data_IF_324969228752
#
_entry.id   IF_324969228752
#
_cell.length_a   1.000
_cell.length_b   1.000
_cell.length_c   1.000
_cell.angle_alpha   90.00
_cell.angle_beta   90.00
_cell.angle_gamma   90.00
#
_symmetry.space_group_name_H-M   'P 1'
#
loop_
_entity.id
_entity.type
_entity.pdbx_description
1 polymer ?
#
# COMPACT_ATOMS: atom_id res chain seq x y z
N UNK A 1 46.35 54.55 -10.40
CA UNK A 1 44.78 54.58 -9.91
C UNK A 1 44.48 52.57 -9.88
N UNK A 2 44.56 52.09 -8.88
CA UNK A 2 44.29 50.77 -8.48
C UNK A 2 42.80 50.43 -8.03
N UNK A 3 42.61 49.62 -9.53
CA UNK A 3 40.79 48.80 -9.18
C UNK A 3 40.67 48.11 -8.66
N UNK A 4 40.05 48.42 -7.46
CA UNK A 4 39.60 47.24 -6.76
C UNK A 4 38.25 46.07 -7.51
N UNK A 5 38.33 45.09 -7.84
CA UNK A 5 37.62 43.76 -8.25
C UNK A 5 36.61 43.27 -7.48
N UNK A 6 35.45 43.87 -6.85
CA UNK A 6 34.43 42.90 -6.65
C UNK A 6 33.86 41.94 -6.71
N UNK A 7 34.58 40.85 -6.13
CA UNK A 7 33.90 39.37 -6.44
C UNK A 7 32.36 39.03 -5.83
N UNK A 8 31.47 39.37 -6.62
CA UNK A 8 30.16 38.70 -5.61
C UNK A 8 29.72 37.32 -5.94
N UNK A 9 30.22 36.89 -4.37
CA UNK A 9 30.48 35.76 -4.51
C UNK A 9 28.37 35.30 -4.28
N UNK A 10 27.92 34.61 -5.02
CA UNK A 10 26.47 34.04 -5.29
C UNK A 10 26.00 32.80 -4.81
N UNK A 11 25.73 33.18 -3.23
CA UNK A 11 25.33 31.84 -2.61
C UNK A 11 24.30 31.37 -3.59
N UNK A 12 24.33 30.13 -3.94
CA UNK A 12 23.15 29.35 -4.69
C UNK A 12 22.90 28.56 -2.89
N UNK A 13 21.62 29.07 -2.55
CA UNK A 13 20.87 28.51 -1.60
C UNK A 13 20.32 27.24 -2.20
N UNK A 14 20.79 25.84 -2.07
CA UNK A 14 20.21 24.67 -2.17
C UNK A 14 18.90 24.75 -0.88
N UNK A 15 17.51 24.72 -1.88
CA UNK A 15 16.53 24.46 -0.66
C UNK A 15 16.44 23.03 -0.84
N UNK A 16 16.40 22.77 0.54
CA UNK A 16 16.19 21.82 1.11
C UNK A 16 15.12 20.77 0.90
N UNK A 17 15.16 19.71 -0.18
CA UNK A 17 13.88 19.10 -0.24
C UNK A 17 12.74 19.11 0.62
N UNK A 18 11.54 19.44 0.27
CA UNK A 18 10.27 19.45 1.08
C UNK A 18 9.84 17.98 1.63
N UNK A 19 9.44 17.72 2.79
CA UNK A 19 9.91 16.32 3.51
C UNK A 19 8.19 15.99 2.74
N UNK A 20 8.32 14.94 1.71
CA UNK A 20 6.83 14.39 1.55
C UNK A 20 5.90 14.03 2.64
N UNK A 21 4.95 14.67 2.30
CA UNK A 21 4.19 14.52 3.49
C UNK A 21 3.06 13.07 3.19
N UNK A 22 3.14 11.71 3.73
CA UNK A 22 2.16 11.18 3.93
C UNK A 22 0.56 10.62 3.51
N UNK A 23 0.29 9.84 2.67
CA UNK A 23 -0.80 9.75 2.19
C UNK A 23 -1.68 9.22 3.48
N UNK A 24 -1.46 8.18 4.10
CA UNK A 24 -2.02 7.40 5.30
C UNK A 24 -0.53 7.56 6.12
N UNK A 25 -0.78 8.12 7.64
CA UNK A 25 0.00 7.63 8.71
C UNK A 25 -0.99 7.53 9.61
N UNK A 26 -0.47 6.65 10.54
CA UNK A 26 -0.55 5.71 11.78
C UNK A 26 0.12 4.63 12.39
N UNK A 27 -0.31 4.56 13.66
CA UNK A 27 0.66 3.48 13.86
C UNK A 27 1.41 2.42 13.62
N UNK A 28 1.18 2.23 12.65
CA UNK A 28 1.68 0.60 12.02
C UNK A 28 2.44 1.23 10.66
N UNK A 29 1.89 2.26 9.79
CA UNK A 29 2.41 2.68 8.84
C UNK A 29 2.69 3.59 8.54
N UNK A 30 3.23 4.21 7.46
CA UNK A 30 3.80 5.66 6.58
C UNK A 30 3.82 5.49 5.24
N UNK A 31 2.53 5.91 4.85
CA UNK A 31 2.65 5.67 3.78
C UNK A 31 2.71 6.66 2.23
N UNK A 32 3.63 6.71 1.44
CA UNK A 32 3.76 7.39 0.46
C UNK A 32 3.52 7.26 -0.43
N UNK A 33 2.66 8.19 -1.64
CA UNK A 33 2.98 8.35 -3.32
C UNK A 33 3.62 9.45 -4.40
N UNK A 34 5.04 8.34 -4.42
CA UNK A 34 6.39 8.98 -4.97
C UNK A 34 6.13 9.15 -6.62
N UNK A 35 6.74 10.13 -7.20
CA UNK A 35 6.91 10.69 -8.96
C UNK A 35 8.65 10.62 -8.36
N UNK A 36 9.45 11.16 -7.60
CA UNK A 36 10.44 11.42 -8.16
C UNK A 36 11.35 10.69 -6.42
N UNK A 37 12.99 10.62 -6.39
CA UNK A 37 13.52 10.29 -5.23
C UNK A 37 13.12 10.41 -3.92
N UNK A 38 12.85 9.85 -2.85
CA UNK A 38 13.19 10.27 -1.62
C UNK A 38 13.84 9.74 -0.60
N UNK A 39 14.30 10.33 0.28
CA UNK A 39 15.55 9.77 0.86
C UNK A 39 15.30 7.93 1.99
N UNK A 40 16.82 7.98 1.61
CA UNK A 40 16.30 6.62 2.89
C UNK A 40 15.37 6.73 4.10
N UNK A 41 14.53 4.82 4.21
CA UNK A 41 13.38 4.94 4.69
C UNK A 41 14.09 4.63 6.52
N UNK A 42 12.93 5.19 7.44
CA UNK A 42 13.58 5.26 8.40
C UNK A 42 13.40 3.55 9.29
N UNK A 43 12.29 2.85 8.94
CA UNK A 43 12.21 1.59 8.78
C UNK A 43 12.33 1.08 7.84
N UNK A 44 12.25 -0.53 8.01
CA UNK A 44 11.60 -1.66 6.88
C UNK A 44 10.66 -0.84 6.06
N UNK A 45 10.28 -1.16 4.46
CA UNK A 45 9.42 -0.24 3.88
C UNK A 45 9.11 -1.96 2.23
N UNK A 46 8.06 -1.29 1.95
CA UNK A 46 7.62 -2.15 0.82
C UNK A 46 7.15 -1.17 -0.01
N UNK A 47 7.90 -1.67 -1.16
CA UNK A 47 8.09 -0.67 -2.64
C UNK A 47 7.43 -1.38 -3.03
N UNK A 48 6.01 -0.59 -4.15
CA UNK A 48 5.21 -0.99 -5.44
C UNK A 48 4.81 -0.24 -6.36
N UNK A 49 5.63 -0.46 -7.43
CA UNK A 49 5.63 0.34 -8.86
C UNK A 49 3.77 0.26 -8.94
N UNK A 50 3.19 1.31 -9.50
CA UNK A 50 1.68 1.80 -10.07
C UNK A 50 1.26 1.26 -11.55
N UNK A 51 2.74 1.63 -12.32
CA UNK A 51 2.64 0.44 -13.72
C UNK A 51 2.44 -0.78 -13.94
N UNK A 52 3.25 -1.71 -12.89
CA UNK A 52 3.32 -3.15 -12.94
C UNK A 52 2.63 -3.70 -12.07
N UNK A 53 2.76 -3.30 -10.59
CA UNK A 53 2.56 -4.03 -9.43
C UNK A 53 3.18 -4.58 -8.95
N UNK A 54 4.42 -4.89 -9.36
CA UNK A 54 5.80 -5.06 -8.43
C UNK A 54 6.08 -4.33 -7.65
N UNK A 55 6.35 -5.67 -6.48
CA UNK A 55 6.50 -4.95 -5.14
C UNK A 55 7.90 -5.53 -4.52
N UNK A 56 8.53 -4.90 -3.66
CA UNK A 56 9.55 -5.52 -3.42
C UNK A 56 9.98 -4.83 -1.62
N UNK A 57 10.61 -5.78 -1.31
CA UNK A 57 10.97 -4.95 0.09
C UNK A 57 12.63 -4.87 -0.38
N UNK A 58 12.60 -3.60 1.04
CA UNK A 58 13.63 -2.81 1.27
C UNK A 58 13.92 -2.59 2.96
N UNK A 59 15.07 -2.83 3.32
CA UNK A 59 15.75 -2.82 4.45
C UNK A 59 15.76 -1.32 5.18
N UNK A 60 15.82 -0.87 6.07
CA UNK A 60 15.57 0.42 7.11
C UNK A 60 16.91 0.79 6.58
N UNK A 61 16.90 1.99 6.64
CA UNK A 61 18.14 2.95 6.37
C UNK A 61 18.70 2.62 4.50
N UNK A 62 17.78 1.82 3.67
CA UNK A 62 17.50 1.89 2.29
C UNK A 62 16.60 3.07 1.44
N UNK A 63 17.47 3.80 0.43
CA UNK A 63 16.27 4.93 -0.43
C UNK A 63 15.68 3.73 -1.36
N UNK A 64 14.55 3.43 -1.10
CA UNK A 64 13.89 3.12 -2.43
C UNK A 64 14.03 3.80 -3.97
N UNK A 65 14.01 2.64 -4.67
CA UNK A 65 14.19 2.69 -6.43
C UNK A 65 13.15 3.27 -6.92
N UNK A 66 13.00 4.86 -7.37
CA UNK A 66 11.78 5.42 -8.21
C UNK A 66 11.59 5.05 -9.56
N UNK A 67 11.07 4.54 -10.25
CA UNK A 67 10.64 4.38 -11.91
C UNK A 67 9.35 4.52 -12.04
N UNK A 68 9.40 6.09 -12.08
CA UNK A 68 7.77 6.97 -12.08
C UNK A 68 6.92 6.51 -10.84
N UNK A 69 5.73 6.41 -10.75
CA UNK A 69 4.64 6.50 -9.95
C UNK A 69 4.85 5.39 -8.79
N UNK A 70 5.20 5.98 -7.91
CA UNK A 70 5.75 4.45 -6.78
C UNK A 70 5.03 4.50 -5.36
N UNK A 71 4.58 3.56 -4.81
CA UNK A 71 3.64 3.87 -3.92
C UNK A 71 5.30 3.11 -2.24
N UNK A 72 5.22 3.95 -1.63
CA UNK A 72 6.75 3.57 -0.52
C UNK A 72 5.36 3.16 1.07
N UNK A 73 5.57 1.93 1.83
CA UNK A 73 5.07 1.40 2.73
C UNK A 73 6.26 1.53 3.48
N UNK A 74 6.04 2.54 4.39
CA UNK A 74 7.29 2.73 5.55
C UNK A 74 6.78 1.70 6.68
N UNK A 75 7.11 0.51 7.13
CA UNK A 75 6.64 -0.33 8.26
C UNK A 75 7.34 0.01 9.95
N UNK A 76 6.26 1.25 10.28
CA UNK A 76 7.08 1.66 11.61
C UNK A 76 7.12 0.70 12.62
N UNK A 77 7.93 0.66 13.64
CA UNK A 77 7.94 -0.39 14.67
C UNK A 77 7.05 -0.83 15.33
N UNK A 78 6.01 -0.90 14.91
CA UNK A 78 4.76 -1.13 15.90
C UNK A 78 3.98 -2.73 15.85
N UNK A 79 4.64 -3.21 16.18
CA UNK A 79 4.07 -5.04 15.93
C UNK A 79 2.65 -5.62 16.56
N UNK A 80 2.17 -6.04 16.02
CA UNK A 80 0.59 -6.52 16.54
C UNK A 80 0.29 -7.83 15.97
N UNK A 81 0.14 -8.81 17.03
CA UNK A 81 -0.27 -10.34 16.65
C UNK A 81 -1.12 -10.18 15.74
N UNK A 82 -1.48 -11.39 14.55
CA UNK A 82 -2.65 -11.38 14.35
C UNK A 82 -4.41 -11.44 14.99
N UNK A 83 -5.17 -11.37 14.86
CA UNK A 83 -6.30 -11.79 15.62
C UNK A 83 -6.48 -13.19 15.25
N UNK A 84 -6.83 -14.06 16.30
CA UNK A 84 -7.01 -15.00 16.14
C UNK A 84 -8.67 -15.52 15.69
N UNK A 85 -9.06 -16.16 14.50
CA UNK A 85 -9.76 -16.19 14.08
C UNK A 85 -11.35 -16.46 15.21
N UNK A 86 -11.99 -15.48 15.40
CA UNK A 86 -13.53 -15.96 16.20
C UNK A 86 -14.50 -16.80 15.22
N UNK A 87 -14.41 -16.87 13.72
CA UNK A 87 -15.15 -17.11 13.24
C UNK A 87 -15.57 -18.37 12.73
N UNK A 88 -16.46 -18.55 11.93
CA UNK A 88 -16.36 -20.22 11.35
C UNK A 88 -15.94 -19.99 9.51
N UNK A 89 -15.32 -18.65 9.53
CA UNK A 89 -15.35 -18.13 7.67
C UNK A 89 -13.50 -18.68 8.17
N UNK A 90 -13.01 -18.62 6.80
CA UNK A 90 -12.37 -18.70 6.12
C UNK A 90 -10.88 -17.55 6.53
N UNK A 91 -9.65 -17.80 6.52
CA UNK A 91 -8.81 -16.18 6.40
C UNK A 91 -9.02 -15.48 4.73
N UNK A 92 -8.48 -14.23 4.95
CA UNK A 92 -8.92 -13.69 3.99
C UNK A 92 -7.87 -14.01 2.78
N UNK A 93 -6.39 -14.97 2.83
CA UNK A 93 -5.68 -15.34 2.54
C UNK A 93 -4.98 -16.63 2.71
N UNK A 94 -4.66 -17.41 2.16
CA UNK A 94 -4.52 -17.58 0.58
C UNK A 94 -6.06 -17.78 -0.09
N UNK A 95 -6.14 -16.98 -1.26
CA UNK A 95 -7.44 -17.26 -2.21
C UNK A 95 -7.21 -17.38 -3.35
N UNK A 96 -8.57 -17.76 -4.23
CA UNK A 96 -8.74 -17.88 -5.31
C UNK A 96 -8.37 -16.22 -5.94
N UNK A 97 -7.90 -16.22 -6.99
CA UNK A 97 -7.28 -14.59 -7.24
C UNK A 97 -6.46 -14.04 -6.94
N UNK A 98 -5.48 -14.61 -5.77
CA UNK A 98 -4.69 -14.04 -4.83
C UNK A 98 -3.48 -15.01 -5.46
N UNK A 99 -2.38 -14.35 -5.83
CA UNK A 99 -1.13 -14.61 -5.78
C UNK A 99 -0.35 -14.32 -5.26
N UNK A 100 0.89 -14.68 -4.33
CA UNK A 100 1.64 -14.04 -3.07
C UNK A 100 2.87 -13.91 -4.02
N UNK A 101 3.23 -12.49 -4.16
CA UNK A 101 4.45 -12.09 -4.16
C UNK A 101 5.69 -12.16 -3.37
N UNK A 102 5.64 -12.39 -1.96
CA UNK A 102 6.52 -12.44 -1.21
C UNK A 102 6.10 -12.34 -0.02
N UNK A 103 6.36 -13.12 0.93
CA UNK A 103 6.25 -13.43 2.40
C UNK A 103 7.72 -13.24 3.41
N UNK A 104 7.51 -11.93 4.38
CA UNK A 104 8.47 -12.31 5.24
C UNK A 104 8.80 -11.90 7.03
N UNK A 105 8.96 -11.52 7.99
CA UNK A 105 8.70 -11.46 9.08
C UNK A 105 7.80 -10.29 9.31
N UNK A 106 7.60 -9.24 8.60
CA UNK A 106 6.58 -8.31 8.56
C UNK A 106 6.17 -8.04 7.98
N UNK A 107 5.44 -8.49 6.55
CA UNK A 107 4.64 -8.72 5.53
C UNK A 107 4.04 -10.08 5.13
N UNK A 108 2.96 -9.59 4.23
CA UNK A 108 2.75 -10.76 3.43
C UNK A 108 2.29 -10.28 1.84
N UNK A 109 2.80 -9.94 0.40
CA UNK A 109 2.49 -9.27 -0.57
C UNK A 109 1.48 -10.09 -1.52
N UNK A 110 0.57 -9.75 -2.21
CA UNK A 110 -0.78 -10.47 -2.29
C UNK A 110 -0.72 -9.48 -4.13
N UNK A 111 -0.71 -10.28 -4.78
CA UNK A 111 -1.15 -9.72 -6.37
C UNK A 111 -3.08 -10.17 -6.57
N UNK A 112 -3.87 -9.86 -6.22
CA UNK A 112 -5.11 -10.11 -6.72
C UNK A 112 -6.01 -9.85 -7.44
N UNK A 113 -6.64 -10.26 -7.93
CA UNK A 113 -7.67 -10.04 -9.56
C UNK A 113 -8.79 -10.40 -8.76
N UNK A 114 -10.12 -9.62 -8.95
CA UNK A 114 -11.82 -10.07 -9.07
C UNK A 114 -11.93 -10.59 -10.32
N UNK A 115 -12.80 -11.94 -10.04
CA UNK A 115 -13.74 -11.71 -11.24
C UNK A 115 -14.44 -11.45 -11.28
N UNK A 116 -15.50 -10.91 -12.62
CA UNK A 116 -16.46 -9.70 -12.66
C UNK A 116 -17.68 -11.34 -12.05
N UNK A 117 -18.34 -10.59 -11.45
CA UNK A 117 -19.68 -11.51 -11.10
C UNK A 117 -19.66 -12.18 -9.91
N UNK A 118 -18.55 -12.67 -9.58
CA UNK A 118 -18.30 -14.25 -9.02
C UNK A 118 -17.70 -13.38 -7.39
N UNK A 119 -18.55 -13.73 -6.47
CA UNK A 119 -18.19 -13.42 -5.38
C UNK A 119 -17.18 -14.05 -4.72
N UNK A 120 -15.94 -13.40 -3.95
CA UNK A 120 -14.93 -14.09 -3.10
C UNK A 120 -15.87 -14.60 -2.32
N UNK A 121 -15.02 -16.16 -1.54
CA UNK A 121 -15.53 -16.61 -0.33
C UNK A 121 -15.82 -15.59 0.65
N UNK A 122 -16.91 -15.90 1.69
CA UNK A 122 -17.51 -14.88 2.99
C UNK A 122 -15.42 -15.57 3.85
N UNK A 123 -15.11 -14.54 4.26
CA UNK A 123 -13.62 -14.66 4.88
C UNK A 123 -13.47 -13.80 6.02
N UNK A 124 -12.23 -13.55 6.52
CA UNK A 124 -11.94 -13.14 8.31
C UNK A 124 -10.46 -12.65 7.83
N UNK A 125 -10.66 -11.23 7.90
CA UNK A 125 -9.53 -10.87 8.32
C UNK A 125 -8.63 -10.44 9.20
N UNK A 126 -7.64 -11.29 9.51
CA UNK A 126 -6.61 -11.35 11.13
C UNK A 126 -5.31 -10.26 10.65
N UNK A 127 -5.52 -9.62 10.25
CA UNK A 127 -4.02 -8.54 10.14
C UNK A 127 -4.89 -7.32 9.04
N UNK A 128 -4.27 -6.22 9.52
CA UNK A 128 -3.96 -5.00 9.22
C UNK A 128 -3.89 -4.85 7.64
N UNK A 129 -4.31 -4.47 6.45
CA UNK A 129 -3.61 -4.51 5.16
C UNK A 129 -3.67 -2.79 4.53
N UNK A 130 -2.56 -3.00 3.96
CA UNK A 130 -2.55 -1.59 2.65
C UNK A 130 -2.98 -2.24 1.65
N UNK A 131 -3.63 -1.04 1.21
CA UNK A 131 -4.17 -1.68 -0.93
C UNK A 131 -4.03 -1.08 -1.84
N UNK A 132 -3.00 -0.94 -2.72
CA UNK A 132 -3.38 -0.18 -4.02
C UNK A 132 -4.30 -0.78 -5.08
N UNK A 133 -5.20 0.02 -5.31
CA UNK A 133 -5.55 -0.41 -6.36
C UNK A 133 -5.28 -0.04 -7.95
N UNK A 134 -4.94 -1.34 -8.86
CA UNK A 134 -4.43 -1.11 -10.08
C UNK A 134 -5.05 -0.98 -11.06
N UNK A 135 -6.44 -1.02 -11.40
CA UNK A 135 -7.46 -0.86 -12.31
C UNK A 135 -8.69 -0.29 -12.03
N UNK A 136 -9.74 0.47 -12.39
CA UNK A 136 -11.22 0.61 -11.96
C UNK A 136 -12.16 -0.02 -12.74
N UNK A 137 -13.00 -0.45 -10.77
CA UNK A 137 -13.75 -1.05 -10.75
C UNK A 137 -15.07 -0.66 -9.13
N UNK A 138 -15.96 -1.20 -9.42
CA UNK A 138 -16.44 -1.40 -8.74
C UNK A 138 -16.74 -2.42 -7.42
N UNK A 139 -16.38 -2.69 -6.37
CA UNK A 139 -16.47 -3.46 -5.12
C UNK A 139 -17.65 -3.40 -4.81
N UNK A 140 -18.70 -4.59 -4.68
CA UNK A 140 -20.13 -4.37 -4.08
C UNK A 140 -19.32 -5.75 -2.65
N UNK A 141 -18.80 -4.98 -1.44
CA UNK A 141 -18.58 -5.83 -0.21
C UNK A 141 -19.92 -6.39 0.43
N UNK A 142 -20.28 -7.33 0.91
CA UNK A 142 -21.04 -8.03 1.66
C UNK A 142 -21.14 -8.82 3.32
N UNK A 143 -21.32 -8.06 4.00
CA UNK A 143 -21.53 -8.37 5.28
C UNK A 143 -21.99 -9.52 5.91
N UNK A 144 -21.59 -10.20 6.98
CA UNK A 144 -22.44 -11.48 7.82
C UNK A 144 -23.83 -11.26 7.87
N UNK A 145 -23.93 -10.27 7.99
CA UNK A 145 -25.53 -9.94 8.18
C UNK A 145 -26.22 -9.32 6.95
N UNK A 146 -25.56 -9.39 5.83
CA UNK A 146 -25.93 -8.80 4.67
C UNK A 146 -26.40 -7.43 4.30
N UNK A 147 -25.63 -6.58 5.07
CA UNK A 147 -25.36 -5.45 4.62
C UNK A 147 -24.87 -5.36 3.57
N UNK A 148 -24.88 -4.77 2.50
CA UNK A 148 -24.25 -3.95 0.97
C UNK A 148 -23.08 -2.85 1.37
N UNK A 149 -22.13 -2.81 0.60
CA UNK A 149 -21.53 -1.53 0.27
C UNK A 149 -21.23 -1.61 -0.86
N UNK A 150 -21.12 -1.05 -1.79
CA UNK A 150 -20.73 -1.01 -3.40
C UNK A 150 -19.39 0.52 -2.81
N UNK A 151 -18.15 0.53 -3.24
CA UNK A 151 -16.89 0.92 -3.36
C UNK A 151 -16.40 1.04 -4.73
N UNK A 152 -16.33 2.10 -5.23
CA UNK A 152 -15.73 2.71 -6.62
C UNK A 152 -14.54 2.56 -6.33
N UNK A 153 -13.86 2.15 -6.99
CA UNK A 153 -11.77 2.44 -6.76
C UNK A 153 -11.68 2.63 -8.50
N UNK A 154 -10.46 3.80 -8.56
CA UNK A 154 -10.10 4.32 -9.53
C UNK A 154 -8.29 3.23 -9.17
N UNK A 155 -7.56 3.99 -10.56
CA UNK A 155 -6.14 3.24 -10.34
C UNK A 155 -5.63 4.38 -9.72
N UNK A 156 -4.69 4.10 -8.90
CA UNK A 156 -4.06 4.65 -7.97
C UNK A 156 -4.55 4.80 -6.14
N UNK A 157 -6.00 4.52 -5.77
CA UNK A 157 -6.42 4.43 -4.66
C UNK A 157 -5.64 3.36 -4.39
N UNK A 158 -5.71 4.25 -2.31
CA UNK A 158 -4.17 3.66 -2.10
C UNK A 158 -5.49 3.15 -0.75
N UNK A 159 -5.71 2.50 -0.02
CA UNK A 159 -6.79 2.60 1.60
C UNK A 159 -5.94 1.12 2.51
N UNK A 160 -6.03 2.05 3.66
CA UNK A 160 -5.57 1.26 4.96
C UNK A 160 -6.48 0.79 5.58
N UNK A 161 -7.04 -0.35 5.55
CA UNK A 161 -8.17 -1.77 6.85
C UNK A 161 -7.83 -2.65 7.76
N UNK A 162 -8.24 -1.79 9.00
CA UNK A 162 -7.85 -2.59 9.99
C UNK A 162 -8.59 -3.96 9.72
N UNK A 163 -7.35 -4.87 10.42
CA UNK A 163 -8.12 -6.66 10.70
C UNK A 163 -9.54 -6.26 11.09
N UNK A 164 -9.79 -7.49 11.83
CA UNK A 164 -11.25 -7.73 12.45
C UNK A 164 -12.71 -7.45 11.46
N UNK A 165 -12.68 -7.96 10.42
CA UNK A 165 -13.52 -7.79 9.67
C UNK A 165 -14.21 -8.84 9.01
N UNK A 166 -15.19 -9.28 8.36
CA UNK A 166 -15.82 -10.13 8.15
C UNK A 166 -16.47 -9.84 6.71
N UNK A 167 -16.44 -10.54 5.34
CA UNK A 167 -17.09 -9.92 4.26
C UNK A 167 -16.70 -10.74 3.19
N UNK A 168 -17.74 -10.91 2.34
CA UNK A 168 -17.55 -11.12 0.65
C UNK A 168 -17.09 -10.19 -0.40
N UNK A 169 -16.63 -10.24 -1.43
CA UNK A 169 -16.28 -8.99 -2.42
C UNK A 169 -16.91 -9.53 -3.52
N UNK A 170 -18.11 -9.00 -4.29
CA UNK A 170 -17.69 -9.08 -6.22
C UNK A 170 -17.57 -7.80 -6.79
N UNK A 171 -16.64 -7.77 -7.69
CA UNK A 171 -16.56 -7.46 -8.81
C UNK A 171 -18.33 -7.14 -9.74
N UNK A 172 -18.54 -6.06 -9.88
CA UNK A 172 -19.75 -5.93 -10.12
C UNK A 172 -19.52 -4.09 -11.33
N UNK A 173 -18.45 -3.98 -11.59
CA UNK A 173 -18.49 -3.16 -12.68
C UNK A 173 -16.92 -2.94 -13.14
N UNK A 174 -16.35 -2.92 -14.50
CA UNK A 174 -15.19 -2.81 -14.86
C UNK A 174 -14.12 -3.86 -14.41
N UNK A 175 -13.28 -3.84 -14.07
CA UNK A 175 -12.14 -4.46 -14.17
C UNK A 175 -11.17 -4.26 -12.48
N UNK A 176 -10.96 -5.32 -12.06
CA UNK A 176 -10.12 -4.78 -10.40
C UNK A 176 -9.19 -6.02 -10.30
N UNK A 177 -7.92 -5.47 -10.04
CA UNK A 177 -6.30 -5.70 -9.56
C UNK A 177 -5.93 -4.45 -8.45
N UNK A 178 -5.47 -5.77 -7.30
CA UNK A 178 -5.19 -4.67 -6.05
C UNK A 178 -3.48 -5.28 -5.97
N UNK A 179 -2.67 -4.65 -5.04
CA UNK A 179 -1.45 -5.21 -4.54
C UNK A 179 -2.06 -4.83 -3.54
N UNK A 180 -1.95 -5.97 -2.11
CA UNK A 180 -2.31 -5.80 -0.81
C UNK A 180 -1.34 -6.38 -0.10
N UNK A 181 -0.91 -5.99 0.65
CA UNK A 181 0.21 -5.69 1.89
C UNK A 181 -0.36 -6.27 3.30
N UNK A 182 -0.61 -7.07 3.61
CA UNK A 182 -1.04 -8.00 4.94
C UNK A 182 0.60 -7.27 5.58
N UNK A 183 0.25 -7.07 7.45
CA UNK A 183 1.24 -6.54 8.08
C UNK A 183 0.75 -7.57 9.46
N UNK A 184 2.30 -7.92 9.29
CA UNK A 184 2.36 -9.13 10.18
C UNK A 184 2.68 -8.40 12.19
#
# INVERSE_FOLDING_TARGET
MLGILLFCAMLFQTASPTAQQPVIDNQRVAVFDVTEAIPAQPNDAVVISFASGEATFISKGTAPKIAGRTLVIDLKDHHVDPINNPTQYQLAFPREGAKKLFENDRVIVWDSVWKPGVATPMHFHDKDVVVLFLKDGDLKSTTPDGKETVNAYKPGTIRFNQRDRVHTETLIRGEQRAIITELK
#
